data_IF_902281011512
#
_entry.id   IF_902281011512
#
_cell.length_a   1.000
_cell.length_b   1.000
_cell.length_c   1.000
_cell.angle_alpha   90.00
_cell.angle_beta   90.00
_cell.angle_gamma   90.00
#
_symmetry.space_group_name_H-M   'P 1'
#
loop_
_entity.id
_entity.type
_entity.pdbx_description
1 polymer ?
#
# COMPACT_ATOMS: atom_id res chain seq x y z
N UNK A 1 -32.17 17.10 -5.17
CA UNK A 1 -30.20 17.70 -4.94
C UNK A 1 -30.28 17.07 -3.43
N UNK A 2 -29.59 15.95 -3.73
CA UNK A 2 -28.75 15.61 -2.90
C UNK A 2 -27.36 16.14 -2.00
N UNK A 3 -27.31 17.29 -1.06
CA UNK A 3 -26.31 17.40 -0.90
C UNK A 3 -25.50 16.47 -0.40
N UNK A 4 -23.76 16.25 -0.95
CA UNK A 4 -23.23 15.25 -0.90
C UNK A 4 -22.11 16.25 0.30
N UNK A 5 -22.08 16.27 1.16
CA UNK A 5 -20.99 16.94 2.37
C UNK A 5 -19.74 15.97 2.00
N UNK A 6 -18.70 16.92 1.53
CA UNK A 6 -17.40 16.47 1.35
C UNK A 6 -17.01 16.04 2.77
N UNK A 7 -16.33 14.70 2.70
CA UNK A 7 -15.60 14.30 3.63
C UNK A 7 -14.53 14.85 4.29
N UNK A 8 -14.37 15.95 3.78
CA UNK A 8 -13.24 16.96 4.49
C UNK A 8 -13.87 17.85 5.65
N UNK A 9 -14.83 18.52 5.26
CA UNK A 9 -16.03 18.65 6.41
C UNK A 9 -15.80 18.56 8.19
N UNK A 10 -15.35 17.17 8.24
CA UNK A 10 -15.82 17.20 9.70
C UNK A 10 -14.55 16.95 10.12
N UNK A 11 -13.52 17.39 9.28
CA UNK A 11 -12.14 16.36 10.31
C UNK A 11 -11.48 18.05 11.25
N UNK A 12 -11.32 17.22 12.81
CA UNK A 12 -10.78 18.46 13.69
C UNK A 12 -8.92 18.61 13.49
N UNK A 13 -8.45 19.90 13.82
CA UNK A 13 -6.90 19.81 13.79
C UNK A 13 -6.48 19.19 14.81
N UNK A 14 -5.42 18.45 14.81
CA UNK A 14 -4.52 17.34 15.25
C UNK A 14 -3.69 18.04 16.75
N UNK A 15 -4.08 17.18 17.84
CA UNK A 15 -4.31 17.80 19.11
C UNK A 15 -3.06 17.04 19.90
N UNK A 16 -2.28 16.66 19.12
CA UNK A 16 -0.77 15.98 19.42
C UNK A 16 -0.16 16.99 19.87
N UNK A 17 0.98 17.32 20.44
CA UNK A 17 2.13 18.01 21.07
C UNK A 17 3.40 18.10 19.89
N UNK A 18 3.72 17.21 19.38
CA UNK A 18 4.57 17.53 18.66
C UNK A 18 3.91 16.68 17.08
N UNK A 19 4.86 17.26 15.98
CA UNK A 19 4.03 16.57 14.57
C UNK A 19 4.48 14.61 15.09
N UNK A 20 3.80 14.49 13.90
CA UNK A 20 3.57 12.69 13.91
C UNK A 20 3.16 12.13 12.38
N UNK A 21 3.59 11.19 12.19
CA UNK A 21 3.44 10.34 10.55
C UNK A 21 2.20 9.75 11.37
N UNK A 22 1.24 9.12 10.19
CA UNK A 22 0.10 8.02 10.37
C UNK A 22 0.37 7.68 8.91
N UNK A 23 0.36 6.38 9.19
CA UNK A 23 0.43 5.21 7.73
C UNK A 23 -0.69 4.32 7.73
N UNK A 24 -1.21 4.39 7.06
CA UNK A 24 -2.85 3.45 6.94
C UNK A 24 -2.58 2.60 5.80
N UNK A 25 -2.96 1.22 6.00
CA UNK A 25 -2.38 0.07 4.95
C UNK A 25 -4.23 -0.78 5.03
N UNK A 26 -4.66 -0.39 3.43
CA UNK A 26 -5.57 -1.28 2.83
C UNK A 26 -5.03 -3.04 2.82
N UNK A 27 -5.09 -3.96 3.43
CA UNK A 27 -4.43 -5.19 3.21
C UNK A 27 -5.94 -5.67 2.23
N UNK A 28 -6.14 -6.13 0.74
CA UNK A 28 -7.17 -6.49 -0.16
C UNK A 28 -6.44 -7.78 -0.44
N UNK A 29 -7.89 -8.60 -0.61
CA UNK A 29 -7.34 -9.65 -1.49
C UNK A 29 -6.70 -9.60 -3.36
N UNK A 30 -7.00 -9.10 -3.64
CA UNK A 30 -5.92 -8.72 -5.11
C UNK A 30 -5.24 -8.10 -5.22
N UNK A 31 -5.46 -6.56 -4.57
CA UNK A 31 -4.88 -5.09 -4.78
C UNK A 31 -4.63 -4.57 -2.51
N UNK A 32 -3.57 -4.25 -2.66
CA UNK A 32 -3.55 -3.52 -1.03
C UNK A 32 -2.96 -1.75 -1.66
N UNK A 33 -3.31 -1.26 -0.68
CA UNK A 33 -3.14 0.34 -0.78
C UNK A 33 -2.69 0.84 0.18
N UNK A 34 -2.08 1.90 0.35
CA UNK A 34 -1.34 2.86 1.40
C UNK A 34 -1.85 4.37 1.31
N UNK A 35 -2.05 4.61 2.34
CA UNK A 35 -1.86 6.63 2.72
C UNK A 35 -1.36 6.84 4.05
N UNK A 36 -0.73 7.95 3.79
CA UNK A 36 -0.23 8.64 4.89
C UNK A 36 -0.94 10.11 4.91
N UNK A 37 -0.53 10.20 6.28
CA UNK A 37 -0.81 11.81 6.60
C UNK A 37 0.32 11.98 7.94
N UNK A 38 0.65 13.27 7.51
CA UNK A 38 1.73 14.90 8.41
C UNK A 38 1.13 14.81 9.58
N UNK A 39 1.13 14.97 10.85
CA UNK A 39 -0.17 15.46 11.76
C UNK A 39 0.78 16.35 12.46
N UNK A 40 0.56 18.01 11.96
CA UNK A 40 1.20 18.88 12.58
C UNK A 40 0.39 19.59 14.10
N UNK A 41 0.76 19.67 14.77
CA UNK A 41 0.24 20.71 15.87
C UNK A 41 -0.97 21.34 15.75
N UNK A 42 -2.34 21.97 15.78
CA UNK A 42 -2.96 22.47 15.47
C UNK A 42 -3.43 22.46 13.81
N UNK A 43 -2.85 21.87 13.02
CA UNK A 43 -3.65 21.85 11.76
C UNK A 43 -4.32 20.54 11.55
N UNK A 44 -5.31 21.10 10.47
CA UNK A 44 -6.30 19.76 9.79
C UNK A 44 -5.38 18.66 9.42
N UNK A 45 -5.29 17.06 9.14
CA UNK A 45 -4.81 16.50 8.85
C UNK A 45 -4.76 16.30 7.26
N UNK A 46 -3.80 16.27 6.28
CA UNK A 46 -4.41 15.88 4.92
C UNK A 46 -3.70 14.57 4.40
N UNK A 47 -4.65 13.96 3.66
CA UNK A 47 -4.73 12.30 3.94
C UNK A 47 -3.94 12.29 1.86
N UNK A 48 -2.70 11.69 1.84
CA UNK A 48 -1.83 11.65 1.11
C UNK A 48 -1.60 10.02 0.52
N UNK A 49 -2.58 9.92 -0.49
CA UNK A 49 -2.35 8.14 -1.42
C UNK A 49 -1.24 8.30 -1.81
N UNK A 50 -0.33 7.09 -1.29
CA UNK A 50 0.78 6.51 -2.25
C UNK A 50 0.17 5.93 -3.61
N UNK A 51 0.78 6.76 -4.22
CA UNK A 51 0.38 6.33 -6.22
C UNK A 51 1.89 5.52 -6.77
N UNK A 52 2.66 5.26 -5.83
CA UNK A 52 3.72 4.31 -6.56
C UNK A 52 4.87 3.52 -5.85
N UNK A 53 4.68 2.33 -6.12
CA UNK A 53 4.91 1.51 -5.27
C UNK A 53 6.89 0.84 -6.30
N UNK A 54 7.49 0.17 -5.45
CA UNK A 54 8.83 -0.32 -6.00
C UNK A 54 8.18 -1.26 -7.03
N UNK A 55 8.65 -1.23 -8.77
CA UNK A 55 7.97 -2.19 -9.48
C UNK A 55 7.02 -2.27 -10.01
N UNK A 56 6.64 -1.24 -9.91
CA UNK A 56 5.42 -0.12 -10.93
C UNK A 56 6.06 1.21 -11.57
N UNK A 57 6.90 0.96 -11.96
CA UNK A 57 7.38 2.59 -13.01
C UNK A 57 6.51 2.74 -13.72
N UNK A 58 6.08 1.76 -14.86
CA UNK A 58 5.60 2.19 -15.95
C UNK A 58 3.75 2.65 -15.64
N UNK A 59 3.55 2.31 -13.97
CA UNK A 59 2.07 2.20 -14.10
C UNK A 59 1.81 4.02 -12.78
N UNK A 60 2.18 4.46 -13.89
CA UNK A 60 1.69 6.00 -13.16
C UNK A 60 0.36 6.29 -12.52
N UNK A 61 0.29 6.49 -11.29
CA UNK A 61 -1.06 6.74 -11.24
C UNK A 61 -2.05 6.07 -10.54
N UNK A 62 -1.56 4.48 -10.85
CA UNK A 62 -1.95 3.32 -9.92
C UNK A 62 -1.80 3.42 -7.87
N UNK A 63 -2.71 3.85 -7.20
CA UNK A 63 -2.73 3.99 -5.63
C UNK A 63 -2.88 2.47 -5.32
N UNK A 64 -2.21 1.51 -5.55
CA UNK A 64 -2.26 -0.01 -5.79
C UNK A 64 -1.56 -1.07 -5.76
N UNK A 65 -0.61 -2.29 -5.24
CA UNK A 65 -0.10 -2.82 -5.42
C UNK A 65 -0.91 -4.23 -5.41
N UNK A 66 -0.20 -5.14 -6.37
CA UNK A 66 -0.99 -6.36 -6.26
C UNK A 66 -0.62 -7.17 -4.54
N UNK A 67 -1.67 -7.99 -3.89
CA UNK A 67 -1.59 -8.80 -3.32
C UNK A 67 -1.06 -10.14 -3.51
N UNK A 68 0.33 -10.02 -3.86
CA UNK A 68 1.09 -11.84 -4.55
C UNK A 68 2.04 -11.56 -3.45
N UNK A 69 2.61 -12.60 -3.14
CA UNK A 69 3.79 -12.99 -1.94
C UNK A 69 4.09 -14.81 -1.95
N UNK A 70 5.39 -14.56 -2.70
CA UNK A 70 5.92 -15.95 -2.60
C UNK A 70 7.20 -16.20 -1.63
N UNK A 71 6.94 -17.62 -1.06
CA UNK A 71 7.53 -17.93 0.52
C UNK A 71 8.36 -18.88 -0.16
N UNK A 72 9.41 -19.49 0.55
CA UNK A 72 10.42 -20.20 0.45
C UNK A 72 10.05 -21.58 0.96
N UNK A 73 10.62 -22.65 0.87
CA UNK A 73 10.14 -23.98 1.32
C UNK A 73 9.99 -23.76 2.85
N UNK A 74 11.01 -22.89 3.69
CA UNK A 74 10.71 -22.93 4.97
C UNK A 74 9.82 -21.61 5.76
N UNK A 75 9.42 -21.49 4.62
CA UNK A 75 8.04 -19.87 4.92
C UNK A 75 8.93 -18.22 4.92
N UNK A 76 10.13 -18.15 4.81
CA UNK A 76 10.30 -17.17 4.48
C UNK A 76 9.78 -16.23 3.29
N UNK A 77 9.60 -15.25 3.46
CA UNK A 77 8.70 -14.29 2.58
C UNK A 77 10.05 -14.09 1.14
N UNK A 78 10.17 -14.47 0.11
CA UNK A 78 11.11 -13.78 -0.61
C UNK A 78 10.60 -12.79 -1.78
N UNK A 79 9.54 -12.68 -2.27
CA UNK A 79 8.62 -11.63 -2.79
C UNK A 79 7.62 -11.38 -2.49
N UNK A 80 6.92 -10.09 -2.89
CA UNK A 80 6.16 -9.35 -2.62
C UNK A 80 5.52 -8.23 -3.26
N UNK A 81 4.17 -8.57 -3.86
CA UNK A 81 3.80 -7.00 -4.46
C UNK A 81 4.12 -7.35 -6.08
N UNK A 82 4.28 -5.85 -6.44
CA UNK A 82 5.08 -6.02 -8.27
C UNK A 82 5.97 -6.65 -8.58
N UNK A 83 6.99 -7.23 -7.88
CA UNK A 83 7.95 -7.72 -8.11
C UNK A 83 8.21 -8.92 -8.17
N UNK A 84 6.74 -9.41 -7.23
CA UNK A 84 6.31 -11.17 -7.59
C UNK A 84 5.80 -11.15 -8.68
N UNK A 85 5.73 -10.20 -9.87
CA UNK A 85 4.79 -10.80 -11.29
C UNK A 85 6.06 -10.37 -12.03
N UNK A 86 7.66 -10.19 -11.96
CA UNK A 86 8.45 -9.90 -12.65
C UNK A 86 8.65 -11.57 -13.54
N UNK A 87 8.77 -11.14 -14.77
CA UNK A 87 9.58 -12.86 -15.41
C UNK A 87 10.60 -13.51 -14.30
N UNK A 88 11.46 -12.81 -13.91
CA UNK A 88 12.48 -12.97 -13.48
C UNK A 88 12.04 -13.89 -12.30
N UNK A 89 11.40 -13.45 -11.31
CA UNK A 89 10.91 -13.91 -9.87
C UNK A 89 10.28 -14.96 -10.17
N UNK A 90 9.30 -15.31 -11.11
CA UNK A 90 8.47 -16.04 -11.67
C UNK A 90 9.38 -17.54 -12.11
N UNK A 91 10.49 -17.09 -12.69
CA UNK A 91 11.28 -18.35 -13.49
C UNK A 91 12.20 -18.44 -11.81
N UNK A 92 12.34 -17.33 -11.53
CA UNK A 92 12.92 -18.49 -9.76
C UNK A 92 12.04 -18.94 -8.69
N UNK A 93 11.19 -18.49 -8.47
CA UNK A 93 10.16 -19.59 -8.13
C UNK A 93 9.69 -20.82 -8.63
N UNK A 94 9.97 -20.81 -9.82
CA UNK A 94 9.64 -22.24 -10.57
C UNK A 94 11.19 -22.75 -10.04
N UNK A 95 12.23 -22.52 -10.31
CA UNK A 95 13.45 -23.45 -10.01
C UNK A 95 13.86 -23.68 -8.40
N UNK A 96 13.44 -22.54 -7.58
CA UNK A 96 13.37 -23.20 -6.41
C UNK A 96 12.30 -23.81 -5.95
N UNK A 97 11.35 -24.07 -6.32
CA UNK A 97 10.28 -24.34 -5.55
C UNK A 97 9.40 -23.37 -4.72
N UNK A 98 8.96 -21.68 -5.20
CA UNK A 98 8.79 -21.25 -4.04
C UNK A 98 6.76 -21.36 -4.03
N UNK A 99 6.38 -21.20 -2.70
CA UNK A 99 4.97 -21.26 -2.42
C UNK A 99 4.30 -19.61 -3.01
N UNK A 100 3.60 -19.87 -3.91
CA UNK A 100 2.49 -18.46 -4.60
C UNK A 100 1.49 -18.91 -3.75
N UNK A 101 1.36 -17.12 -3.22
CA UNK A 101 0.43 -16.84 -1.95
C UNK A 101 -0.68 -15.69 -2.69
N UNK A 102 -1.89 -16.08 -3.29
CA UNK A 102 -2.91 -15.03 -3.62
C UNK A 102 -4.30 -15.68 -3.77
N UNK A 103 -5.42 -14.88 -3.56
CA UNK A 103 -6.59 -15.26 -3.79
C UNK A 103 -7.00 -15.35 -5.34
#
# INVERSE_FOLDING_TARGET
MVNMKSATENRKPYSGLTRSLVIAIDVGTTFSGVSYAILEPGEIPKIHGVTRFPGQEHVAGNSKIPSIIYYDKHGKMVAAGAEAETSSVQAQAEDEGWIKTEL
#
